data_IF_643574108669
#
_entry.id   IF_643574108669
#
_cell.length_a   1.000
_cell.length_b   1.000
_cell.length_c   1.000
_cell.angle_alpha   90.00
_cell.angle_beta   90.00
_cell.angle_gamma   90.00
#
_symmetry.space_group_name_H-M   'P 1'
#
loop_
_entity.id
_entity.type
_entity.pdbx_description
1 polymer ?
#
# COMPACT_ATOMS: atom_id res chain seq x y z
N UNK A 1 0.86 25.58 14.45
CA UNK A 1 0.66 24.61 13.39
C UNK A 1 0.91 23.35 14.07
N UNK A 2 0.14 21.96 13.62
CA UNK A 2 -0.49 20.97 13.89
C UNK A 2 0.64 19.86 13.23
N UNK A 3 1.77 19.08 13.60
CA UNK A 3 2.90 18.07 12.69
C UNK A 3 2.50 16.88 12.96
N UNK A 4 2.29 16.40 12.11
CA UNK A 4 2.31 14.39 12.46
C UNK A 4 3.74 13.85 12.24
N UNK A 5 4.79 13.22 13.10
CA UNK A 5 5.46 12.72 12.65
C UNK A 5 5.46 11.56 12.91
N UNK A 6 5.83 10.66 11.76
CA UNK A 6 5.59 9.41 11.80
C UNK A 6 6.97 8.53 11.77
N UNK A 7 7.31 7.55 12.41
CA UNK A 7 8.51 6.69 12.72
C UNK A 7 7.98 5.43 12.46
N UNK A 8 9.02 4.41 11.86
CA UNK A 8 8.83 2.61 11.90
C UNK A 8 10.37 2.33 11.83
N UNK A 9 10.37 1.12 12.95
CA UNK A 9 11.56 0.07 12.25
C UNK A 9 10.78 -1.20 12.46
N UNK A 10 11.93 -1.41 11.81
CA UNK A 10 11.39 -3.20 11.43
C UNK A 10 12.36 -4.22 12.53
N UNK A 11 11.62 -4.88 13.05
CA UNK A 11 12.39 -6.06 13.94
C UNK A 11 14.05 -6.45 13.24
N UNK A 12 13.91 -6.79 12.36
CA UNK A 12 15.23 -7.47 11.44
C UNK A 12 16.00 -6.69 11.32
N UNK A 13 16.60 -5.53 11.50
CA UNK A 13 17.59 -4.54 11.12
C UNK A 13 18.03 -4.26 12.34
N UNK A 14 19.15 -5.27 12.91
CA UNK A 14 20.19 -3.89 14.48
C UNK A 14 20.83 -3.19 13.61
N UNK A 15 20.99 -2.69 12.36
CA UNK A 15 21.55 -1.43 11.22
C UNK A 15 20.56 -0.43 10.57
N UNK A 16 19.94 0.50 11.81
CA UNK A 16 19.29 1.05 10.91
C UNK A 16 19.04 2.64 11.67
N UNK A 17 19.06 3.30 11.44
CA UNK A 17 18.57 4.85 12.34
C UNK A 17 17.48 4.43 13.24
N UNK A 18 17.95 4.77 14.83
CA UNK A 18 16.79 4.51 15.58
C UNK A 18 15.70 5.14 15.52
N UNK A 19 14.09 4.81 15.99
CA UNK A 19 13.01 5.55 15.90
C UNK A 19 13.45 7.31 16.53
N UNK A 20 14.20 7.83 17.51
CA UNK A 20 14.24 8.77 18.41
C UNK A 20 15.14 9.42 17.50
N UNK A 21 16.17 8.97 16.30
CA UNK A 21 16.79 9.83 15.49
C UNK A 21 15.82 10.04 14.68
N UNK A 22 15.03 9.25 14.24
CA UNK A 22 14.13 9.96 12.69
C UNK A 22 13.30 10.88 13.37
N UNK A 23 12.95 10.36 14.67
CA UNK A 23 11.76 11.82 15.22
C UNK A 23 12.57 13.26 15.18
N UNK A 24 14.08 12.97 15.98
CA UNK A 24 14.65 13.95 15.74
C UNK A 24 15.13 14.89 14.73
N UNK A 25 15.40 14.11 13.55
CA UNK A 25 15.63 15.10 12.13
C UNK A 25 14.50 15.39 12.02
N UNK A 26 13.06 15.30 12.15
CA UNK A 26 12.33 15.29 11.80
C UNK A 26 12.04 16.69 12.12
N UNK A 27 11.52 16.44 13.65
CA UNK A 27 11.74 18.27 14.31
C UNK A 27 12.90 19.23 13.64
N UNK A 28 14.23 18.78 13.91
CA UNK A 28 15.20 19.87 12.96
C UNK A 28 14.79 20.12 12.13
N UNK A 29 14.17 19.79 11.27
CA UNK A 29 13.98 20.18 9.99
C UNK A 29 12.48 21.08 9.59
N UNK A 30 11.37 20.78 10.77
CA UNK A 30 10.29 21.35 10.71
C UNK A 30 10.68 22.70 11.33
N UNK A 31 11.88 22.80 12.81
CA UNK A 31 12.29 24.20 13.51
C UNK A 31 12.99 25.05 12.14
N UNK A 32 13.79 24.06 10.93
CA UNK A 32 14.88 24.95 10.57
C UNK A 32 13.73 25.79 9.44
N UNK A 33 12.50 25.39 8.90
CA UNK A 33 12.12 25.70 7.81
C UNK A 33 10.57 26.29 8.40
N UNK A 34 10.27 26.00 9.46
CA UNK A 34 8.83 26.79 9.87
C UNK A 34 8.83 27.31 11.31
N UNK A 35 10.00 27.99 11.55
CA UNK A 35 10.53 28.59 13.01
C UNK A 35 9.56 29.21 13.30
N UNK A 36 8.64 29.89 12.61
CA UNK A 36 7.89 31.03 13.22
C UNK A 36 6.22 30.86 13.67
N UNK A 37 5.89 29.31 12.90
CA UNK A 37 4.88 28.57 13.19
C UNK A 37 4.31 28.30 14.22
N UNK A 38 5.38 28.42 15.40
CA UNK A 38 5.01 27.48 16.69
C UNK A 38 4.43 26.27 16.72
N UNK A 39 5.06 25.15 16.07
CA UNK A 39 4.95 23.35 15.48
C UNK A 39 4.58 22.87 17.00
N UNK A 40 3.37 22.23 16.77
CA UNK A 40 2.71 21.10 18.13
C UNK A 40 3.15 20.57 16.91
N UNK A 41 3.65 19.07 17.72
CA UNK A 41 3.95 17.87 17.50
C UNK A 41 3.24 16.18 18.08
N UNK A 42 2.56 15.90 17.11
CA UNK A 42 2.52 14.13 17.35
C UNK A 42 3.02 13.76 16.89
N UNK A 43 3.65 12.74 17.92
CA UNK A 43 4.41 11.56 17.32
C UNK A 43 3.78 9.93 17.23
N UNK A 44 3.61 9.16 16.23
CA UNK A 44 3.34 8.39 15.92
C UNK A 44 4.36 7.40 15.59
N UNK A 45 4.44 6.32 16.21
CA UNK A 45 5.64 4.84 16.19
C UNK A 45 5.04 4.11 16.48
N UNK A 46 5.46 3.28 14.82
CA UNK A 46 5.66 1.41 14.69
C UNK A 46 6.62 0.37 14.91
N UNK A 47 6.96 -0.05 16.22
CA UNK A 47 8.15 -0.65 16.21
C UNK A 47 7.86 -2.42 15.64
N UNK A 48 8.50 -2.97 14.84
CA UNK A 48 8.78 -4.53 14.41
C UNK A 48 7.24 -4.28 13.40
N UNK A 49 6.58 -3.36 12.48
CA UNK A 49 6.20 -4.05 11.62
C UNK A 49 6.92 -3.42 10.27
N UNK A 50 6.92 -4.30 9.01
CA UNK A 50 7.63 -4.33 7.42
C UNK A 50 7.07 -2.94 7.22
N UNK A 51 7.57 -2.24 5.94
CA UNK A 51 7.40 -1.43 5.21
C UNK A 51 6.22 -1.71 4.35
N UNK A 52 5.98 -3.15 3.81
CA UNK A 52 4.98 -4.12 2.76
C UNK A 52 3.20 -4.14 3.04
N UNK A 53 3.16 -3.76 4.52
CA UNK A 53 1.64 -3.48 4.79
C UNK A 53 1.47 -1.85 5.23
N UNK A 54 0.68 -1.33 4.75
CA UNK A 54 -0.20 -0.11 5.74
C UNK A 54 -0.96 -0.53 7.01
N UNK A 55 -1.48 -1.67 7.11
CA UNK A 55 -2.04 -1.89 8.22
C UNK A 55 -1.42 -2.21 9.48
N UNK A 56 -0.94 -1.27 10.10
CA UNK A 56 -0.85 -1.28 11.00
C UNK A 56 -0.77 -0.36 12.42
N UNK A 57 -0.70 -0.19 13.81
CA UNK A 57 -1.65 0.19 14.37
C UNK A 57 -1.82 1.98 14.80
N UNK A 58 -0.03 2.34 14.10
CA UNK A 58 -0.25 3.50 15.05
C UNK A 58 -0.66 4.57 13.18
N UNK A 59 0.17 3.87 12.58
CA UNK A 59 -0.36 4.44 11.49
C UNK A 59 -1.77 4.38 10.97
N UNK A 60 -2.43 3.56 11.55
CA UNK A 60 -4.05 3.88 10.98
C UNK A 60 -4.74 4.37 12.14
N UNK A 61 -4.42 4.97 13.19
CA UNK A 61 -4.56 5.41 13.98
C UNK A 61 -4.41 7.36 13.45
N UNK A 62 -3.05 7.22 13.43
CA UNK A 62 -2.39 8.60 12.35
C UNK A 62 -3.57 9.12 11.62
N UNK A 63 -3.66 8.14 10.58
CA UNK A 63 -4.96 8.83 9.45
C UNK A 63 -6.47 8.54 10.42
N UNK A 64 -6.56 7.88 11.08
CA UNK A 64 -7.56 8.02 11.84
C UNK A 64 -7.66 9.60 12.49
N UNK A 65 -7.00 10.10 13.02
CA UNK A 65 -6.75 11.05 13.60
C UNK A 65 -6.67 12.43 12.46
N UNK A 66 -6.03 12.47 11.71
CA UNK A 66 -6.22 13.27 10.37
C UNK A 66 -7.82 13.36 10.02
N UNK A 67 -8.33 12.46 10.16
CA UNK A 67 -10.05 12.84 9.70
C UNK A 67 -10.68 13.21 10.73
N UNK A 68 -10.41 12.85 11.68
CA UNK A 68 -11.15 14.07 13.48
C UNK A 68 -10.58 15.36 13.70
N UNK A 69 -8.77 15.92 13.38
CA UNK A 69 -9.22 16.69 13.75
C UNK A 69 -8.03 17.05 12.67
N UNK A 70 -7.83 18.87 12.47
CA UNK A 70 -7.05 19.46 11.63
C UNK A 70 -5.58 18.94 11.97
N UNK A 71 -4.69 18.59 11.20
CA UNK A 71 -3.51 18.51 11.06
C UNK A 71 -3.20 19.68 9.73
N UNK A 72 -1.53 20.21 9.72
CA UNK A 72 -1.25 21.01 8.86
C UNK A 72 -0.22 20.06 7.66
N UNK A 73 0.50 19.82 8.51
CA UNK A 73 1.85 18.44 8.01
C UNK A 73 1.98 16.90 8.35
N UNK A 74 2.04 16.29 7.26
CA UNK A 74 2.33 14.73 7.87
C UNK A 74 3.86 14.55 7.66
N UNK A 75 4.90 14.62 8.49
CA UNK A 75 6.29 14.45 8.07
C UNK A 75 6.85 13.34 8.31
N UNK A 76 7.81 12.25 7.98
CA UNK A 76 8.54 11.14 8.23
C UNK A 76 10.11 11.47 7.36
N UNK A 77 10.62 10.31 8.04
CA UNK A 77 12.79 10.57 7.92
C UNK A 77 12.65 10.07 5.85
N UNK A 78 12.15 8.76 5.69
CA UNK A 78 11.82 8.16 4.94
C UNK A 78 10.05 8.16 4.04
N UNK A 79 10.53 7.96 3.08
CA UNK A 79 9.57 7.24 2.13
C UNK A 79 9.03 6.08 2.64
N UNK A 80 9.99 4.96 2.90
CA UNK A 80 9.53 3.62 3.10
C UNK A 80 9.36 3.67 4.49
N UNK A 81 9.03 4.35 5.23
CA UNK A 81 8.15 4.32 6.32
C UNK A 81 7.03 4.46 6.17
N UNK A 82 6.38 5.11 5.18
CA UNK A 82 4.71 5.09 5.03
C UNK A 82 4.14 3.79 4.36
N UNK A 83 4.92 3.56 3.21
CA UNK A 83 4.92 2.94 2.23
C UNK A 83 5.76 2.00 1.17
N UNK A 84 6.22 1.16 0.68
CA UNK A 84 7.15 0.15 -0.23
C UNK A 84 6.53 0.06 -1.65
N UNK A 85 5.33 0.17 -1.21
CA UNK A 85 4.32 -0.34 -2.40
C UNK A 85 4.10 1.73 -3.01
N UNK A 86 3.74 1.74 -4.42
CA UNK A 86 3.45 2.72 -5.05
C UNK A 86 2.77 3.08 -5.32
N UNK A 87 1.45 2.09 -5.28
CA UNK A 87 0.17 2.17 -5.13
C UNK A 87 -0.61 2.46 -3.33
N UNK A 88 -0.02 2.10 -3.13
CA UNK A 88 -0.84 1.79 -1.04
C UNK A 88 -0.58 3.90 -0.70
N UNK A 89 1.08 3.99 -1.29
CA UNK A 89 2.04 5.51 -1.33
C UNK A 89 1.10 6.39 -1.78
N UNK A 90 0.75 6.71 -3.12
CA UNK A 90 -0.56 7.71 -3.65
C UNK A 90 -1.55 7.17 -3.46
N UNK A 91 -2.04 5.96 -2.94
CA UNK A 91 -3.52 6.51 -1.90
C UNK A 91 -3.69 6.99 -0.86
N UNK A 92 -2.13 7.09 0.07
CA UNK A 92 -2.19 7.87 1.06
C UNK A 92 -2.16 9.32 1.10
N UNK A 93 -1.19 9.53 -0.03
CA UNK A 93 -1.13 11.08 -0.54
C UNK A 93 -2.16 11.33 -0.51
N UNK A 94 -3.30 11.05 -1.73
CA UNK A 94 -4.72 11.53 -1.98
C UNK A 94 -5.21 11.81 -0.80
N UNK A 95 -5.63 10.94 0.23
CA UNK A 95 -6.34 10.75 1.03
C UNK A 95 -5.42 12.34 2.00
N UNK A 96 -4.98 12.31 2.54
CA UNK A 96 -3.83 13.25 3.05
C UNK A 96 -4.25 14.69 2.30
N UNK A 97 -4.07 14.98 1.15
CA UNK A 97 -4.75 15.83 0.12
C UNK A 97 -6.41 16.64 0.27
N UNK A 98 -6.96 15.15 0.25
CA UNK A 98 -8.44 15.41 0.51
C UNK A 98 -9.01 16.33 2.19
N UNK A 99 -8.08 16.12 3.35
CA UNK A 99 -7.89 16.40 4.20
C UNK A 99 -7.15 17.93 4.55
N UNK A 100 -6.69 18.41 3.13
CA UNK A 100 -5.67 19.10 3.51
C UNK A 100 -4.28 19.06 4.39
N UNK A 101 -4.22 18.15 4.48
CA UNK A 101 -2.28 17.74 5.03
C UNK A 101 -1.77 17.58 4.27
N UNK A 102 -0.22 18.55 4.28
CA UNK A 102 1.03 18.46 3.30
C UNK A 102 1.49 17.41 3.91
N UNK A 103 2.69 16.73 3.09
CA UNK A 103 3.58 15.11 3.45
C UNK A 103 4.53 15.95 3.15
N UNK A 104 5.75 15.83 4.18
CA UNK A 104 7.06 15.55 3.80
C UNK A 104 7.71 14.20 3.88
N UNK A 105 8.97 14.30 3.10
CA UNK A 105 9.76 13.19 3.54
C UNK A 105 11.29 14.14 3.16
N UNK A 106 12.13 14.11 4.08
CA UNK A 106 13.32 14.70 4.16
C UNK A 106 14.28 14.60 3.29
N UNK A 107 14.68 12.46 3.56
CA UNK A 107 15.69 11.66 2.87
C UNK A 107 15.32 11.91 1.45
N UNK A 108 14.51 11.95 0.76
CA UNK A 108 13.74 12.12 -0.42
C UNK A 108 13.61 13.28 -1.05
N UNK A 109 13.79 14.24 -0.05
CA UNK A 109 13.39 15.99 -0.20
C UNK A 109 12.05 16.05 -1.02
N UNK A 110 11.18 15.06 -1.11
CA UNK A 110 9.88 15.25 -1.24
C UNK A 110 9.13 15.80 -0.33
N UNK A 111 8.35 16.84 -0.95
CA UNK A 111 7.43 17.84 0.08
C UNK A 111 6.55 18.58 -0.94
N UNK A 112 5.26 18.16 0.16
CA UNK A 112 4.08 18.29 -1.32
C UNK A 112 3.29 20.22 -0.97
N UNK A 113 4.38 20.91 -0.02
CA UNK A 113 3.82 22.27 0.41
C UNK A 113 4.37 23.18 -0.92
N UNK A 114 5.03 22.65 -1.89
CA UNK A 114 5.98 22.91 -3.01
C UNK A 114 5.01 22.52 -4.48
N UNK A 115 5.19 23.20 -5.33
CA UNK A 115 4.94 22.74 -6.56
C UNK A 115 5.10 21.54 -7.33
N UNK A 116 6.31 21.20 -7.28
CA UNK A 116 7.01 20.51 -7.79
C UNK A 116 6.47 19.13 -6.90
N UNK A 117 6.41 19.04 -5.43
CA UNK A 117 6.09 17.94 -4.75
C UNK A 117 4.68 17.53 -5.10
N UNK A 118 3.74 18.51 -5.11
CA UNK A 118 2.14 18.49 -5.71
C UNK A 118 2.14 17.77 -7.18
N UNK A 119 3.37 17.89 -8.02
CA UNK A 119 3.28 17.44 -9.85
C UNK A 119 3.38 15.90 -9.33
N UNK A 120 4.39 15.26 -8.60
CA UNK A 120 5.39 14.46 -8.07
C UNK A 120 4.06 13.28 -7.49
N UNK A 121 2.86 13.64 -6.91
CA UNK A 121 1.70 13.34 -6.30
C UNK A 121 1.28 12.89 -7.67
N UNK A 122 1.31 13.24 -8.79
CA UNK A 122 -0.02 13.25 -10.14
C UNK A 122 0.09 12.14 -10.63
N UNK A 123 2.35 12.26 -10.70
CA UNK A 123 3.17 11.57 -11.47
C UNK A 123 3.17 9.69 -10.70
N UNK A 124 2.92 10.13 -9.42
CA UNK A 124 2.84 8.76 -8.56
C UNK A 124 1.57 8.45 -8.66
N UNK A 125 0.32 8.82 -8.91
CA UNK A 125 -1.00 8.25 -9.14
C UNK A 125 -1.23 7.87 -10.30
N UNK A 126 -0.44 8.38 -11.53
CA UNK A 126 -0.58 7.44 -12.88
C UNK A 126 0.30 6.29 -12.70
N UNK A 127 1.58 6.39 -12.24
CA UNK A 127 2.09 4.58 -12.26
C UNK A 127 1.38 3.87 -11.30
N UNK A 128 1.14 4.40 -10.24
CA UNK A 128 0.32 3.78 -9.73
C UNK A 128 -1.18 3.02 -10.23
N UNK A 129 -1.93 3.91 -11.03
CA UNK A 129 -3.00 3.38 -11.90
C UNK A 129 -2.72 2.40 -13.16
N UNK A 130 -0.97 2.50 -13.74
CA UNK A 130 -0.68 1.65 -14.81
C UNK A 130 -0.09 0.64 -14.10
N UNK A 131 0.25 0.55 -12.84
CA UNK A 131 0.67 -0.66 -12.24
C UNK A 131 -0.83 -1.88 -12.08
N UNK A 132 -2.09 -0.95 -11.55
CA UNK A 132 -3.14 -1.46 -11.43
C UNK A 132 -3.89 -2.23 -13.01
N UNK A 133 -3.42 -1.63 -13.56
CA UNK A 133 -4.27 -1.83 -14.96
C UNK A 133 -3.16 -3.38 -15.65
N UNK A 134 -1.54 -3.05 -15.73
CA UNK A 134 -1.04 -3.99 -16.31
C UNK A 134 -1.51 -5.35 -15.24
N UNK A 135 -2.15 -5.23 -13.81
CA UNK A 135 -1.82 -6.58 -12.98
C UNK A 135 -3.09 -7.11 -13.52
N UNK A 136 -3.90 -6.70 -13.70
CA UNK A 136 -5.81 -6.74 -13.92
C UNK A 136 -5.20 -7.13 -15.89
N UNK A 137 -4.57 -6.68 -17.06
CA UNK A 137 -4.13 -7.19 -18.06
C UNK A 137 -3.80 -9.20 -17.82
N UNK A 138 -2.54 -8.74 -16.89
CA UNK A 138 -1.92 -10.47 -16.73
C UNK A 138 -3.36 -11.47 -16.25
N UNK A 139 -3.60 -10.84 -15.40
CA UNK A 139 -5.01 -11.60 -15.02
C UNK A 139 -5.45 -12.12 -16.06
N UNK A 140 -6.42 -11.28 -16.58
CA UNK A 140 -7.11 -11.77 -17.93
C UNK A 140 -6.77 -12.52 -18.62
N UNK A 141 -5.66 -12.41 -19.51
CA UNK A 141 -4.73 -12.92 -19.92
C UNK A 141 -4.53 -15.21 -19.60
N UNK A 142 -3.99 -14.99 -18.51
CA UNK A 142 -3.93 -15.86 -17.66
C UNK A 142 -5.33 -16.69 -17.42
N UNK A 143 -6.17 -16.12 -16.86
CA UNK A 143 -7.66 -16.46 -17.21
C UNK A 143 -8.26 -16.69 -18.62
N UNK A 144 -7.66 -16.15 -19.67
CA UNK A 144 -8.18 -16.75 -20.93
C UNK A 144 -7.20 -17.60 -21.07
N UNK A 145 -5.87 -18.46 -20.79
CA UNK A 145 -4.99 -19.49 -21.03
C UNK A 145 -5.47 -20.50 -20.51
N UNK A 146 -6.30 -20.26 -18.86
CA UNK A 146 -7.05 -21.28 -18.17
C UNK A 146 -8.15 -22.02 -18.87
N UNK A 147 -8.95 -20.76 -19.37
CA UNK A 147 -10.34 -21.40 -20.25
C UNK A 147 -9.31 -22.29 -21.62
N UNK A 148 -8.99 -21.65 -22.49
CA UNK A 148 -8.47 -22.54 -23.12
C UNK A 148 -7.79 -23.54 -23.17
N UNK A 149 -6.84 -24.06 -21.88
CA UNK A 149 -6.96 -25.35 -21.94
C UNK A 149 -7.60 -26.32 -21.10
N UNK A 150 -9.09 -25.66 -21.34
CA UNK A 150 -10.24 -26.56 -20.70
C UNK A 150 -10.28 -26.34 -19.02
N UNK A 151 -9.34 -25.91 -18.27
CA UNK A 151 -9.62 -25.58 -16.94
C UNK A 151 -10.28 -24.70 -16.50
N UNK A 152 -11.22 -24.80 -15.14
CA UNK A 152 -12.21 -24.36 -14.87
C UNK A 152 -11.64 -22.97 -13.56
N UNK A 153 -11.77 -21.87 -14.22
CA UNK A 153 -10.96 -20.76 -13.65
C UNK A 153 -12.17 -20.47 -12.11
N UNK A 154 -13.23 -21.07 -11.81
CA UNK A 154 -13.91 -20.47 -10.80
C UNK A 154 -15.03 -20.25 -10.69
N UNK A 155 -16.17 -20.00 -9.66
CA UNK A 155 -17.40 -19.16 -9.78
C UNK A 155 -18.30 -20.27 -10.03
N UNK A 156 -19.41 -19.61 -10.28
CA UNK A 156 -21.10 -20.22 -9.86
C UNK A 156 -20.68 -21.05 -11.25
N UNK A 157 -20.70 -22.70 -10.95
CA UNK A 157 -21.01 -23.27 -12.30
C UNK A 157 -22.18 -23.33 -13.10
N UNK A 158 -22.38 -23.10 -14.40
CA UNK A 158 -23.41 -23.34 -15.25
C UNK A 158 -24.06 -24.25 -15.20
N UNK A 159 -25.49 -24.07 -15.30
CA UNK A 159 -26.57 -25.05 -15.50
C UNK A 159 -26.36 -26.24 -15.72
N UNK A 160 -26.44 -27.42 -15.00
CA UNK A 160 -26.35 -28.58 -16.08
C UNK A 160 -24.74 -29.02 -15.56
N UNK A 161 -23.62 -28.09 -14.92
CA UNK A 161 -22.37 -28.89 -14.75
C UNK A 161 -22.16 -28.65 -13.14
N UNK A 162 -21.34 -29.36 -12.92
CA UNK A 162 -20.33 -29.78 -11.84
C UNK A 162 -19.05 -29.63 -11.54
N UNK A 163 -18.47 -28.87 -10.68
CA UNK A 163 -16.90 -28.70 -10.61
C UNK A 163 -16.36 -29.91 -9.83
N UNK A 164 -15.18 -30.41 -10.66
CA UNK A 164 -14.27 -31.35 -9.98
C UNK A 164 -13.56 -31.17 -9.57
N UNK A 165 -12.69 -31.47 -8.28
CA UNK A 165 -11.01 -31.11 -8.35
C UNK A 165 -10.27 -31.95 -8.43
N UNK A 166 -8.81 -31.96 -8.79
CA UNK A 166 -8.16 -33.46 -9.46
C UNK A 166 -7.00 -32.55 -8.77
N UNK A 167 -5.83 -33.85 -8.46
CA UNK A 167 -4.38 -32.96 -8.04
C UNK A 167 -3.79 -33.96 -9.42
N UNK A 168 -2.62 -32.49 -9.87
CA UNK A 168 -1.37 -33.60 -10.25
C UNK A 168 -0.13 -32.75 -9.93
N UNK A 169 0.66 -33.72 -10.12
CA UNK A 169 2.33 -33.69 -10.18
C UNK A 169 2.63 -32.79 -11.66
N UNK A 170 3.08 -31.54 -11.07
CA UNK A 170 3.81 -30.75 -12.19
C UNK A 170 5.58 -30.74 -12.36
N UNK A 171 6.14 -30.33 -13.75
CA UNK A 171 7.00 -30.92 -13.93
C UNK A 171 8.50 -30.66 -12.92
N UNK A 172 8.09 -29.92 -11.79
CA UNK A 172 8.69 -29.34 -10.96
C UNK A 172 8.67 -30.11 -9.82
N UNK A 173 7.81 -31.11 -9.45
CA UNK A 173 7.41 -31.96 -8.52
C UNK A 173 6.48 -31.37 -7.71
N UNK A 174 5.54 -30.11 -8.09
CA UNK A 174 4.65 -29.35 -7.06
C UNK A 174 3.52 -29.79 -7.30
N UNK A 175 2.55 -30.63 -6.48
CA UNK A 175 1.60 -30.68 -6.52
C UNK A 175 0.61 -29.87 -6.46
N UNK A 176 -0.50 -29.56 -7.82
CA UNK A 176 -1.06 -28.39 -8.38
C UNK A 176 -2.70 -28.79 -8.44
N UNK A 177 -3.48 -28.52 -8.51
CA UNK A 177 -4.77 -28.64 -8.21
C UNK A 177 -5.46 -27.98 -9.51
N UNK A 178 -6.19 -29.01 -10.05
CA UNK A 178 -6.91 -28.51 -11.50
C UNK A 178 -8.72 -29.12 -10.76
N UNK A 179 -9.23 -27.60 -11.43
CA UNK A 179 -10.33 -28.13 -11.33
C UNK A 179 -11.15 -27.77 -12.62
N UNK A 180 -12.16 -29.34 -13.26
CA UNK A 180 -12.83 -29.01 -14.56
C UNK A 180 -14.48 -29.32 -13.97
N UNK A 181 -15.09 -28.82 -15.42
CA UNK A 181 -16.30 -29.08 -15.14
C UNK A 181 -17.05 -30.40 -15.75
N UNK A 182 -17.90 -30.95 -14.79
CA UNK A 182 -18.35 -32.50 -15.10
C UNK A 182 -19.99 -31.97 -15.56
N UNK A 183 -20.14 -33.22 -16.24
CA UNK A 183 -22.01 -33.14 -16.24
C UNK A 183 -22.75 -33.41 -14.72
N UNK A 184 -23.87 -32.71 -14.96
CA UNK A 184 -24.69 -33.11 -13.89
C UNK A 184 -25.78 -33.76 -14.65
N UNK A 185 -26.30 -35.02 -14.88
CA UNK A 185 -27.09 -35.45 -15.44
C UNK A 185 -28.42 -35.15 -14.53
N UNK A 186 -28.54 -34.83 -13.41
CA UNK A 186 -29.73 -34.79 -12.51
C UNK A 186 -30.31 -33.37 -12.98
N UNK A 187 -29.15 -32.19 -13.32
CA UNK A 187 -29.62 -31.02 -13.64
C UNK A 187 -29.94 -30.91 -15.11
N UNK A 188 -29.47 -32.07 -16.09
CA UNK A 188 -29.85 -32.14 -17.57
C UNK A 188 -31.00 -32.43 -17.70
N UNK A 189 -31.90 -33.17 -16.99
CA UNK A 189 -32.92 -33.74 -16.94
C UNK A 189 -34.23 -32.83 -16.91
#
# INVERSE_FOLDING_TARGET
>A
MKIAIYSRKSKYTGKGDSIGNQIQMCKDYIETHYRNNDPEYIIYEDEGFSGGNINRPRFQKLLSDIKKEKFDILICYRLDRISRNVSDFSTTLEELQSYGVDFISIKEQFDTTTPMGRAMIYIASVFAQLERETIAERVRDNMVELAKSGKWSGGRTPLGFDSESSSYIDEEGNERKLVKLVKNDEELQ
#
